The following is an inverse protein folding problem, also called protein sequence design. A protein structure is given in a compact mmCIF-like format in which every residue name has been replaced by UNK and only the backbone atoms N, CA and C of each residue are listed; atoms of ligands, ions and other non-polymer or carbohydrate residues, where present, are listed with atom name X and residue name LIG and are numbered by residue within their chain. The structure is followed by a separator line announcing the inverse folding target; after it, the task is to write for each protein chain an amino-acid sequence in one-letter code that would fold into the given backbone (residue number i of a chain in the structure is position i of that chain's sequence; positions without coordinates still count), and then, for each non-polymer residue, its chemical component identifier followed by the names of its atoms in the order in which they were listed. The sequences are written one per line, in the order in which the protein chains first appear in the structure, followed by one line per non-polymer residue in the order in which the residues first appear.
data_IF_569015662799
#
_entry.id   IF_569015662799
#
_cell.length_a   1.000
_cell.length_b   1.000
_cell.length_c   1.000
_cell.angle_alpha   90.00
_cell.angle_beta   90.00
_cell.angle_gamma   90.00
#
_symmetry.space_group_name_H-M   'P 1'
#
loop_
_entity.id
_entity.type
_entity.pdbx_description
1 polymer ?
#
# COMPACT_ATOMS: atom_id res chain seq x y z
N UNK A 1 -18.65 -18.83 -10.81
CA UNK A 1 -19.20 -17.96 -11.55
C UNK A 1 -18.55 -17.50 -13.23
N UNK A 2 -18.93 -17.29 -14.37
CA UNK A 2 -18.27 -17.40 -15.47
C UNK A 2 -17.51 -15.80 -15.18
N UNK A 3 -18.37 -14.71 -14.91
CA UNK A 3 -17.47 -13.43 -15.08
C UNK A 3 -16.64 -13.36 -14.39
N UNK A 4 -16.22 -13.79 -13.13
CA UNK A 4 -14.93 -13.44 -12.31
C UNK A 4 -13.96 -14.32 -12.70
N UNK A 5 -14.00 -15.34 -13.62
CA UNK A 5 -12.70 -15.73 -14.09
C UNK A 5 -12.61 -15.26 -15.54
N UNK A 6 -13.25 -14.49 -16.59
CA UNK A 6 -13.20 -13.47 -17.52
C UNK A 6 -12.26 -12.71 -17.27
N UNK A 7 -12.82 -11.72 -16.03
CA UNK A 7 -12.37 -10.08 -16.08
C UNK A 7 -11.33 -10.54 -15.12
N UNK A 8 -11.06 -11.10 -14.12
CA UNK A 8 -9.68 -11.52 -12.78
C UNK A 8 -8.99 -12.38 -12.84
N UNK A 9 -9.89 -13.89 -13.08
CA UNK A 9 -8.62 -14.79 -13.23
C UNK A 9 -7.73 -15.50 -14.51
N UNK A 10 -8.55 -15.57 -15.65
CA UNK A 10 -7.69 -15.86 -16.93
C UNK A 10 -6.35 -15.61 -17.13
N UNK A 11 -5.60 -16.01 -16.73
CA UNK A 11 -4.03 -15.71 -17.07
C UNK A 11 -4.01 -14.49 -18.46
N UNK A 12 -4.63 -14.77 -19.66
CA UNK A 12 -4.90 -13.98 -20.87
C UNK A 12 -5.14 -12.84 -20.59
N UNK A 13 -5.89 -12.85 -20.02
CA UNK A 13 -6.91 -10.86 -19.72
C UNK A 13 -6.54 -10.48 -18.49
N UNK A 14 -6.28 -11.27 -17.41
CA UNK A 14 -6.24 -10.86 -16.09
C UNK A 14 -4.87 -9.48 -16.14
N UNK A 15 -5.19 -8.46 -15.34
CA UNK A 15 -4.74 -7.52 -15.26
C UNK A 15 -3.85 -7.93 -13.71
N UNK A 16 -2.54 -7.95 -12.97
CA UNK A 16 -1.75 -8.05 -12.04
C UNK A 16 -1.16 -6.96 -11.50
N UNK A 17 -1.27 -6.45 -10.31
CA UNK A 17 -0.33 -5.88 -9.38
C UNK A 17 0.84 -5.91 -9.19
N UNK A 18 2.33 -5.90 -9.54
CA UNK A 18 3.21 -6.73 -8.39
C UNK A 18 4.03 -5.68 -7.35
N UNK A 19 3.34 -5.95 -5.93
CA UNK A 19 4.20 -5.36 -5.20
C UNK A 19 5.24 -5.10 -4.74
N UNK A 20 5.95 -4.58 -4.30
CA UNK A 20 7.64 -4.63 -4.22
C UNK A 20 7.65 -3.55 -3.08
N UNK A 21 8.95 -4.35 -2.09
CA UNK A 21 9.05 -3.80 -0.98
C UNK A 21 10.45 -3.04 -1.44
N UNK A 22 10.59 -2.37 0.02
CA UNK A 22 12.59 -1.85 -0.11
C UNK A 22 13.21 -3.09 0.37
N UNK A 23 14.52 -3.62 -0.64
CA UNK A 23 15.82 -4.66 -0.44
C UNK A 23 16.32 -3.89 0.90
N UNK A 24 16.44 -4.38 1.83
CA UNK A 24 17.61 -3.68 2.69
C UNK A 24 19.12 -4.11 2.60
N UNK A 25 19.50 -3.52 1.16
CA UNK A 25 20.61 -3.44 0.60
C UNK A 25 21.63 -2.43 0.83
N UNK A 26 21.04 -1.20 0.85
CA UNK A 26 22.04 0.00 1.03
C UNK A 26 21.33 1.07 2.22
N UNK A 27 21.60 1.44 2.59
CA UNK A 27 21.36 2.29 3.45
C UNK A 27 20.33 3.04 3.70
N UNK A 28 20.00 3.78 2.14
CA UNK A 28 18.66 4.41 1.79
C UNK A 28 17.66 3.47 1.35
N UNK A 29 17.69 2.00 1.28
CA UNK A 29 16.91 1.37 1.56
C UNK A 29 16.28 0.70 2.74
N UNK A 30 17.12 0.80 3.90
CA UNK A 30 17.32 0.23 5.16
C UNK A 30 15.90 1.61 5.60
N UNK A 31 16.19 2.70 5.27
CA UNK A 31 15.66 4.05 5.75
C UNK A 31 14.18 3.59 5.33
N UNK A 32 13.88 3.67 3.93
CA UNK A 32 12.77 3.68 3.12
C UNK A 32 11.71 2.00 4.03
N UNK A 33 12.41 0.73 3.97
CA UNK A 33 11.83 0.03 4.62
C UNK A 33 11.37 0.32 6.25
N UNK A 34 11.79 1.18 7.22
CA UNK A 34 11.78 1.38 8.48
C UNK A 34 10.28 2.58 8.55
N UNK A 35 10.47 2.95 7.26
CA UNK A 35 9.51 4.56 6.91
C UNK A 35 7.45 3.16 7.08
N UNK A 36 8.19 2.79 5.71
CA UNK A 36 7.03 1.38 5.52
C UNK A 36 6.84 1.28 6.94
N UNK A 37 7.62 0.40 7.73
CA UNK A 37 7.07 -0.63 8.67
C UNK A 37 6.38 0.46 9.33
N UNK A 38 6.72 1.90 9.79
CA UNK A 38 5.92 3.11 10.94
C UNK A 38 4.74 3.28 10.25
N UNK A 39 4.94 3.44 9.01
CA UNK A 39 3.41 3.53 8.10
C UNK A 39 2.51 2.28 8.26
N UNK A 40 2.90 1.07 8.22
CA UNK A 40 1.92 0.18 8.51
C UNK A 40 1.92 0.13 10.22
N UNK A 41 2.58 0.11 10.89
CA UNK A 41 2.04 0.44 12.51
C UNK A 41 1.10 1.63 13.03
N UNK A 42 1.15 2.77 12.39
CA UNK A 42 0.08 3.98 11.83
C UNK A 42 -1.29 3.49 11.91
N UNK A 43 -1.08 2.43 10.75
CA UNK A 43 -2.56 2.20 9.76
C UNK A 43 -2.75 0.96 10.57
N UNK A 44 -2.38 0.19 11.13
CA UNK A 44 -2.70 -1.40 11.37
C UNK A 44 -2.71 -1.70 13.01
N UNK A 45 -1.55 -0.98 13.49
CA UNK A 45 -1.64 -1.54 14.97
C UNK A 45 -2.63 -0.94 15.86
N UNK A 46 -2.29 -1.37 17.06
CA UNK A 46 -3.11 -1.22 18.06
C UNK A 46 -3.78 0.03 18.78
N UNK A 47 -2.73 0.96 18.53
CA UNK A 47 -3.07 2.73 18.82
C UNK A 47 -3.90 3.16 17.78
N UNK A 48 -5.19 3.45 18.19
CA UNK A 48 -6.24 4.34 16.89
C UNK A 48 -6.24 5.48 17.04
N UNK A 49 -5.56 5.94 17.98
CA UNK A 49 -4.80 7.43 17.73
C UNK A 49 -4.17 7.76 16.53
N UNK A 50 -3.34 7.18 16.22
CA UNK A 50 -2.13 7.43 15.36
C UNK A 50 -2.97 7.43 14.01
N UNK A 51 -3.88 5.93 13.65
CA UNK A 51 -4.71 5.93 12.34
C UNK A 51 -5.87 7.04 12.03
N UNK A 52 -5.91 7.55 13.37
CA UNK A 52 -6.94 8.62 12.71
C UNK A 52 -6.51 9.80 12.40
N UNK A 53 -5.51 10.27 13.22
CA UNK A 53 -4.63 11.30 12.89
C UNK A 53 -3.99 11.15 11.29
N UNK A 54 -3.49 9.95 10.97
CA UNK A 54 -3.05 9.44 9.43
C UNK A 54 -4.18 10.03 8.60
N UNK A 55 -5.40 9.42 8.68
CA UNK A 55 -6.38 9.53 7.98
C UNK A 55 -6.87 11.18 7.79
N UNK A 56 -7.14 11.96 8.73
CA UNK A 56 -7.58 12.96 9.13
C UNK A 56 -6.64 14.15 8.04
N UNK A 57 -5.09 13.91 8.32
CA UNK A 57 -3.65 14.43 7.18
C UNK A 57 -3.99 14.16 6.09
N UNK A 58 -4.51 12.85 5.89
CA UNK A 58 -4.37 12.52 4.35
C UNK A 58 -5.49 12.36 2.89
N UNK A 59 -6.93 12.19 3.86
CA UNK A 59 -8.42 11.75 3.17
C UNK A 59 -8.55 13.11 2.31
N UNK A 60 -8.21 13.69 2.56
CA UNK A 60 -8.44 15.20 1.56
C UNK A 60 -7.47 15.08 0.34
N UNK A 61 -6.74 14.31 0.26
CA UNK A 61 -5.71 14.71 -0.85
C UNK A 61 -5.38 13.27 -2.03
N UNK A 62 -6.12 12.61 -1.10
CA UNK A 62 -5.93 11.09 -1.97
C UNK A 62 -6.16 11.14 -3.57
N UNK A 63 -7.30 12.17 -4.05
CA UNK A 63 -7.51 12.32 -5.44
C UNK A 63 -6.22 13.10 -6.04
N UNK A 64 -5.27 13.40 -5.71
CA UNK A 64 -4.20 14.03 -6.04
C UNK A 64 -2.80 13.01 -6.35
N UNK A 65 -2.76 11.54 -6.07
CA UNK A 65 -1.57 11.03 -5.88
C UNK A 65 -1.07 10.44 -7.02
N UNK A 66 -1.86 10.37 -8.54
CA UNK A 66 -1.92 9.63 -9.15
C UNK A 66 -2.13 10.58 -10.39
N UNK A 67 -1.48 12.24 -10.39
CA UNK A 67 -1.25 13.54 -11.41
C UNK A 67 -0.10 13.57 -11.71
#
# INVERSE_FOLDING_TARGET
PKQLKETTMDPATRTLLRVTVPLRHSDEEILEAKETSKLVESLMGRKPELRFDFIQEHARFVEQIDI
#
